data_IF_466474860726
#
_entry.id   IF_466474860726
#
_cell.length_a   1.000
_cell.length_b   1.000
_cell.length_c   1.000
_cell.angle_alpha   90.00
_cell.angle_beta   90.00
_cell.angle_gamma   90.00
#
_symmetry.space_group_name_H-M   'P 1'
#
loop_
_entity.id
_entity.type
_entity.pdbx_description
1 polymer ?
#
# COMPACT_ATOMS: atom_id res chain seq x y z
N UNK A 1 -5.29 20.53 5.32
CA UNK A 1 -4.02 20.31 6.25
C UNK A 1 -3.60 18.26 6.59
N UNK A 2 -4.67 17.87 7.17
CA UNK A 2 -4.44 16.27 7.51
C UNK A 2 -4.20 15.61 5.96
N UNK A 3 -4.59 15.62 4.92
CA UNK A 3 -4.36 14.72 3.75
C UNK A 3 -2.92 15.23 3.26
N UNK A 4 -2.17 16.14 3.81
CA UNK A 4 -0.84 16.02 2.99
C UNK A 4 0.28 15.14 3.05
N UNK A 5 0.37 14.32 4.00
CA UNK A 5 0.69 13.10 3.77
C UNK A 5 0.57 12.11 2.92
N UNK A 6 -0.67 11.69 2.56
CA UNK A 6 -0.83 11.54 1.32
C UNK A 6 0.07 11.03 0.28
N UNK A 7 0.48 12.12 -1.00
CA UNK A 7 1.37 11.92 -1.67
C UNK A 7 2.64 11.68 -1.19
N UNK A 8 3.05 12.39 -0.28
CA UNK A 8 4.35 12.15 -0.10
C UNK A 8 4.91 10.78 0.85
N UNK A 9 3.88 10.06 1.51
CA UNK A 9 4.01 8.70 2.16
C UNK A 9 3.79 7.76 0.54
N UNK A 10 3.11 8.35 -0.20
CA UNK A 10 3.20 7.31 -1.55
C UNK A 10 4.42 7.22 -2.32
N UNK A 11 4.90 8.11 -2.51
CA UNK A 11 5.90 8.57 -3.11
C UNK A 11 7.39 8.23 -2.52
N UNK A 12 7.50 7.93 -1.05
CA UNK A 12 8.13 6.95 -0.17
C UNK A 12 8.06 5.89 -0.88
N UNK A 13 7.08 4.69 -0.51
CA UNK A 13 7.03 3.58 -0.73
C UNK A 13 7.45 3.05 -2.16
N UNK A 14 7.07 4.13 -3.57
CA UNK A 14 7.53 4.11 -4.35
C UNK A 14 9.28 3.89 -4.62
N UNK A 15 9.31 4.97 -3.98
CA UNK A 15 11.12 5.39 -3.84
C UNK A 15 11.56 4.36 -3.27
N UNK A 16 11.25 3.97 -2.24
CA UNK A 16 11.63 2.35 -1.28
C UNK A 16 11.62 1.50 -1.99
N UNK A 17 10.80 1.05 -3.49
CA UNK A 17 10.69 -0.19 -4.20
C UNK A 17 10.11 -1.24 -3.64
N UNK A 18 9.44 -0.69 -2.74
CA UNK A 18 7.88 -1.76 -2.12
C UNK A 18 6.89 -1.90 -3.05
N UNK A 19 6.71 -1.47 -3.90
CA UNK A 19 5.74 -1.55 -4.92
C UNK A 19 5.25 -0.33 -5.67
N UNK A 20 4.87 -0.59 -6.93
CA UNK A 20 4.55 0.22 -7.66
C UNK A 20 3.61 1.13 -7.67
N UNK A 21 3.33 2.06 -8.17
CA UNK A 21 2.40 3.30 -8.15
C UNK A 21 0.75 2.77 -8.44
N UNK A 22 1.06 2.25 -9.60
CA UNK A 22 -0.72 1.16 -10.08
C UNK A 22 -1.62 0.50 -8.74
N UNK A 23 -0.11 -0.57 -8.26
CA UNK A 23 -0.91 -0.83 -6.59
C UNK A 23 -1.29 -0.20 -5.64
N UNK A 24 -0.30 0.94 -5.53
CA UNK A 24 -0.68 1.99 -4.51
C UNK A 24 -2.16 2.55 -4.57
N UNK A 25 -2.57 3.11 -5.86
CA UNK A 25 -3.04 3.77 -6.38
C UNK A 25 -4.47 2.71 -5.74
N UNK A 26 -4.30 1.25 -7.16
CA UNK A 26 -5.50 0.26 -6.06
C UNK A 26 -5.84 0.23 -4.78
N UNK A 27 -5.54 -0.26 -4.01
CA UNK A 27 -5.08 -0.44 -2.39
C UNK A 27 -6.10 0.76 -1.62
N UNK A 28 -5.92 2.01 -2.36
CA UNK A 28 -6.38 2.97 -1.34
C UNK A 28 -7.60 3.32 -1.97
N UNK A 29 -7.71 2.79 -3.57
CA UNK A 29 -9.18 3.21 -3.77
C UNK A 29 -10.35 2.03 -3.12
N UNK A 30 -9.54 1.17 -3.35
CA UNK A 30 -10.51 -0.04 -3.41
C UNK A 30 -11.11 -0.86 -2.15
N UNK A 31 -9.37 -0.61 -1.42
CA UNK A 31 -9.67 -1.01 0.38
C UNK A 31 -9.34 -0.06 0.82
N UNK A 32 -8.99 1.13 1.34
CA UNK A 32 -9.15 2.40 1.86
C UNK A 32 -10.85 3.18 1.11
N UNK A 33 -11.74 3.07 0.54
CA UNK A 33 -12.55 3.76 -0.23
C UNK A 33 -11.96 5.24 -0.33
N UNK A 34 -10.73 5.80 -1.35
CA UNK A 34 -10.28 7.20 -1.84
C UNK A 34 -11.09 7.37 -3.26
N UNK A 35 -11.59 7.99 -3.49
CA UNK A 35 -11.97 8.31 -4.61
C UNK A 35 -10.95 8.23 -5.70
N UNK A 36 -9.95 8.58 -5.68
CA UNK A 36 -8.40 8.95 -6.45
C UNK A 36 -7.35 8.30 -5.72
N UNK A 37 -6.06 7.47 -6.05
CA UNK A 37 -5.03 7.12 -5.94
C UNK A 37 -4.68 8.44 -5.66
N UNK A 38 -3.42 8.08 -4.79
CA UNK A 38 -2.50 9.07 -4.62
C UNK A 38 -1.79 9.71 -6.27
N UNK A 39 -1.38 8.41 -6.98
CA UNK A 39 -0.65 9.05 -8.17
C UNK A 39 -2.06 9.61 -9.50
N UNK A 40 -2.69 9.14 -9.40
CA UNK A 40 -3.86 9.63 -9.93
C UNK A 40 -4.12 10.80 -9.72
N UNK A 41 -4.28 11.11 -7.82
CA UNK A 41 -4.59 12.67 -7.69
C UNK A 41 -3.44 13.67 -8.26
N UNK A 42 -2.17 13.12 -8.41
CA UNK A 42 -0.73 14.07 -9.16
C UNK A 42 -1.00 14.65 -10.20
N UNK A 43 -1.51 13.18 -11.12
CA UNK A 43 -1.45 13.47 -12.27
C UNK A 43 -3.15 14.15 -12.56
N UNK A 44 -4.13 14.14 -12.47
CA UNK A 44 -5.07 15.43 -12.17
C UNK A 44 -4.49 16.71 -11.94
N UNK A 45 -3.77 16.99 -10.84
CA UNK A 45 -3.32 18.48 -10.42
C UNK A 45 -2.47 18.62 -11.39
N UNK A 46 -1.97 17.91 -11.56
CA UNK A 46 -0.36 18.03 -12.19
C UNK A 46 0.98 18.60 -11.59
N UNK A 47 1.83 18.37 -12.00
CA UNK A 47 3.25 17.93 -10.82
C UNK A 47 3.37 19.72 -10.75
N UNK A 48 3.59 20.07 -12.14
CA UNK A 48 4.19 21.55 -11.72
C UNK A 48 3.13 22.34 -10.86
N UNK A 49 2.04 21.88 -10.64
CA UNK A 49 1.41 22.69 -9.53
C UNK A 49 1.62 21.63 -8.01
N UNK A 50 1.73 20.52 -7.89
CA UNK A 50 1.78 19.65 -6.92
C UNK A 50 3.31 19.73 -6.28
N UNK A 51 4.10 19.46 -7.21
CA UNK A 51 5.14 19.35 -7.22
C UNK A 51 5.80 21.00 -5.52
N UNK A 52 5.78 22.05 -6.25
CA UNK A 52 5.81 23.26 -5.74
C UNK A 52 5.19 23.31 -4.58
N UNK A 53 3.74 22.64 -3.92
CA UNK A 53 2.98 22.77 -3.01
C UNK A 53 3.63 22.03 -2.02
N UNK A 54 4.35 20.63 -2.67
CA UNK A 54 5.19 19.71 -1.87
C UNK A 54 6.18 20.49 -0.89
N UNK A 55 6.93 20.53 -1.66
CA UNK A 55 8.31 21.69 -1.29
C UNK A 55 7.78 22.89 -0.01
N UNK A 56 6.56 24.00 -0.69
CA UNK A 56 6.27 24.70 0.35
C UNK A 56 5.83 24.74 1.32
N UNK A 57 4.89 23.27 1.78
CA UNK A 57 4.25 22.30 3.04
C UNK A 57 5.76 21.89 3.71
N UNK A 58 6.48 21.40 2.72
CA UNK A 58 7.81 20.44 3.58
C UNK A 58 8.65 21.77 4.49
N UNK A 59 8.95 22.91 3.75
CA UNK A 59 9.26 24.24 4.57
C UNK A 59 8.76 24.65 5.46
N UNK A 60 6.72 24.66 5.19
CA UNK A 60 6.49 25.10 6.70
C UNK A 60 6.10 24.59 7.85
N UNK A 61 6.39 23.56 7.71
CA UNK A 61 7.00 22.19 8.48
C UNK A 61 7.79 22.16 9.26
N UNK A 62 8.72 23.24 9.13
CA UNK A 62 10.17 23.18 9.64
C UNK A 62 11.00 21.93 9.34
N UNK A 63 10.47 21.43 7.99
CA UNK A 63 11.54 20.59 6.79
C UNK A 63 11.23 18.64 7.77
N UNK A 64 9.80 18.58 8.27
CA UNK A 64 9.76 17.35 9.14
C UNK A 64 9.73 16.97 7.92
N UNK A 65 10.46 15.07 7.97
CA UNK A 65 10.79 14.30 6.97
C UNK A 65 9.44 13.80 6.19
N UNK A 66 8.29 13.52 7.22
CA UNK A 66 7.34 12.93 6.48
C UNK A 66 6.35 13.98 5.15
N UNK A 67 6.78 15.21 5.49
CA UNK A 67 6.30 15.80 4.32
C UNK A 67 7.56 16.19 2.98
N UNK A 68 8.88 15.79 3.49
CA UNK A 68 9.40 16.19 2.69
C UNK A 68 9.68 15.50 1.18
N UNK A 69 9.68 16.46 -0.01
CA UNK A 69 9.96 16.42 -1.55
C UNK A 69 10.50 15.27 -1.95
N UNK A 70 9.82 14.21 -2.93
CA UNK A 70 10.41 13.17 -3.25
C UNK A 70 11.02 13.46 -5.01
N UNK A 71 12.26 12.98 -5.14
CA UNK A 71 13.23 13.21 -6.35
C UNK A 71 11.97 12.56 -7.47
N UNK A 72 11.89 11.58 -7.09
CA UNK A 72 10.84 11.31 -8.57
C UNK A 72 9.80 12.29 -9.32
N UNK A 73 8.73 13.15 -8.20
CA UNK A 73 8.66 14.49 -8.80
C UNK A 73 9.33 15.42 -9.58
N UNK A 74 10.16 15.46 -8.91
CA UNK A 74 11.41 16.62 -9.65
C UNK A 74 11.63 16.18 -10.50
N UNK A 75 12.28 14.97 -10.81
CA UNK A 75 12.91 14.39 -12.35
C UNK A 75 11.40 14.33 -12.77
N UNK A 76 10.48 14.04 -12.75
CA UNK A 76 9.40 14.34 -13.95
C UNK A 76 8.90 15.15 -14.24
N UNK A 77 9.09 16.57 -13.31
CA UNK A 77 8.73 17.87 -13.43
C UNK A 77 9.29 18.48 -14.40
N UNK A 78 11.02 18.01 -14.42
CA UNK A 78 12.03 18.51 -15.13
C UNK A 78 11.84 18.22 -16.72
N UNK A 79 11.31 16.88 -15.93
CA UNK A 79 11.28 16.01 -17.84
C UNK A 79 10.00 16.46 -18.71
N UNK A 80 9.24 16.90 -17.94
CA UNK A 80 7.84 17.92 -18.88
C UNK A 80 6.70 16.66 -18.65
N UNK A 81 6.34 15.56 -17.98
CA UNK A 81 5.80 14.25 -17.79
C UNK A 81 5.35 14.76 -16.42
N UNK A 82 4.15 15.93 -16.81
CA UNK A 82 3.74 16.38 -15.48
C UNK A 82 2.25 16.09 -15.37
N UNK A 83 1.56 15.28 -15.89
CA UNK A 83 0.24 14.55 -15.80
C UNK A 83 -0.50 14.78 -16.86
N UNK A 84 -2.29 14.45 -16.18
CA UNK A 84 -3.09 14.04 -17.82
C UNK A 84 -2.96 15.37 -18.68
N UNK A 85 -2.33 16.53 -18.42
CA UNK A 85 -3.13 18.04 -19.04
C UNK A 85 -1.78 17.84 -20.24
N UNK A 86 -0.85 17.15 -20.16
CA UNK A 86 0.18 16.67 -21.23
C UNK A 86 0.46 15.60 -22.16
N UNK A 87 -1.07 14.16 -21.26
CA UNK A 87 -1.00 13.40 -22.17
C UNK A 87 -0.16 12.16 -21.25
N UNK A 88 0.69 12.64 -20.29
CA UNK A 88 1.56 11.78 -19.41
C UNK A 88 2.00 12.20 -18.19
N UNK A 89 2.22 11.45 -17.28
CA UNK A 89 2.56 11.47 -15.90
C UNK A 89 2.85 10.36 -15.12
N UNK A 90 2.26 9.70 -14.24
CA UNK A 90 2.28 8.74 -13.88
C UNK A 90 2.09 7.59 -14.47
N UNK A 91 0.61 7.79 -15.26
CA UNK A 91 0.15 7.38 -16.30
C UNK A 91 0.41 7.88 -17.68
N UNK A 92 0.08 7.54 -18.63
CA UNK A 92 0.32 7.34 -19.90
C UNK A 92 -1.74 7.94 -20.48
N UNK A 93 -1.52 8.88 -20.85
CA UNK A 93 -3.08 9.35 -20.88
C UNK A 93 -3.32 9.07 -22.82
N UNK A 94 -4.57 8.70 -22.82
CA UNK A 94 -4.88 8.71 -24.25
C UNK A 94 -6.84 8.95 -24.34
N UNK A 95 -6.61 10.19 -25.29
CA UNK A 95 -8.52 10.60 -24.70
C UNK A 95 -8.35 11.43 -23.92
N UNK A 96 -7.54 11.19 -22.95
CA UNK A 96 -8.04 11.87 -21.40
C UNK A 96 -8.16 10.61 -20.45
N UNK A 97 -7.83 9.44 -20.75
CA UNK A 97 -8.41 8.22 -20.03
C UNK A 97 -6.96 7.55 -19.55
N UNK A 98 -6.73 7.33 -18.56
CA UNK A 98 -5.39 6.53 -18.32
C UNK A 98 -5.40 5.25 -18.91
N UNK A 99 -4.16 4.83 -19.29
CA UNK A 99 -3.95 3.69 -19.64
C UNK A 99 -2.99 2.96 -18.48
N UNK A 100 -4.17 1.84 -17.98
CA UNK A 100 -3.28 1.05 -16.62
C UNK A 100 -3.84 -0.16 -16.70
N UNK A 101 -2.49 -1.02 -16.82
CA UNK A 101 -2.32 -2.54 -17.15
C UNK A 101 -3.08 -3.34 -16.37
N UNK A 102 -3.58 -4.13 -16.88
CA UNK A 102 -4.79 -5.11 -16.02
C UNK A 102 -3.84 -5.42 -15.26
N UNK A 103 -4.76 -5.41 -13.84
CA UNK A 103 -4.52 -6.21 -12.81
C UNK A 103 -3.50 -7.90 -13.03
N UNK A 104 -2.83 -8.53 -12.41
CA UNK A 104 -2.81 -9.79 -12.77
C UNK A 104 -3.82 -10.95 -12.08
N UNK A 105 -4.01 -11.55 -12.41
CA UNK A 105 -4.93 -12.69 -12.31
C UNK A 105 -4.53 -13.09 -11.24
N UNK A 106 -5.33 -13.51 -10.06
CA UNK A 106 -5.61 -13.97 -8.96
C UNK A 106 -4.91 -15.50 -9.07
N UNK A 107 -4.03 -15.99 -8.41
CA UNK A 107 -2.85 -16.85 -8.47
C UNK A 107 -4.54 -18.25 -8.12
N UNK A 108 -4.45 -19.54 -8.37
CA UNK A 108 -5.97 -20.31 -7.99
C UNK A 108 -4.65 -20.89 -7.76
N UNK A 109 -5.16 -21.21 -5.99
CA UNK A 109 -4.22 -22.18 -5.22
C UNK A 109 -5.05 -22.97 -4.95
N UNK A 110 -4.46 -24.21 -5.92
CA UNK A 110 -5.67 -25.16 -5.75
C UNK A 110 -5.42 -26.25 -4.11
N UNK A 111 -4.41 -26.04 -3.71
CA UNK A 111 -4.71 -26.49 -1.80
C UNK A 111 -3.66 -25.16 -1.25
N UNK A 112 -4.62 -24.39 -0.53
CA UNK A 112 -4.54 -23.79 0.49
C UNK A 112 -3.72 -24.44 1.56
N UNK A 113 -2.94 -23.91 2.02
CA UNK A 113 -2.82 -23.88 3.38
C UNK A 113 -3.52 -23.93 4.60
N UNK A 114 -3.29 -24.75 5.69
CA UNK A 114 -4.14 -24.34 7.00
C UNK A 114 -3.78 -22.72 7.38
N UNK A 115 -4.64 -22.46 8.13
CA UNK A 115 -4.49 -21.14 8.92
C UNK A 115 -4.52 -20.92 10.38
N UNK A 116 -3.56 -20.58 10.89
CA UNK A 116 -2.92 -20.37 12.15
C UNK A 116 -3.41 -18.90 12.46
N UNK A 117 -4.14 -18.30 13.83
CA UNK A 117 -4.41 -17.63 13.80
C UNK A 117 -3.96 -17.00 15.34
N UNK A 118 -2.85 -16.09 15.45
CA UNK A 118 -2.47 -15.97 16.60
C UNK A 118 -2.95 -15.77 18.01
N UNK A 119 -2.79 -16.10 18.77
CA UNK A 119 -3.41 -16.05 20.35
C UNK A 119 -3.76 -14.44 21.12
N UNK A 120 -2.26 -13.37 20.31
CA UNK A 120 -2.49 -11.91 20.81
C UNK A 120 -3.16 -11.39 19.75
N UNK A 121 -3.60 -11.81 18.33
CA UNK A 121 -4.38 -11.04 17.36
C UNK A 121 -5.51 -10.15 17.77
N UNK A 122 -5.87 -8.74 17.57
CA UNK A 122 -6.18 -7.94 17.86
C UNK A 122 -8.23 -8.29 17.01
N UNK A 123 -8.95 -8.72 17.65
CA UNK A 123 -10.14 -9.41 17.16
C UNK A 123 -10.07 -10.63 16.81
N UNK A 124 -9.37 -11.48 17.26
CA UNK A 124 -9.26 -12.60 17.02
C UNK A 124 -10.50 -13.50 16.66
N UNK A 125 -11.68 -13.04 17.75
CA UNK A 125 -12.93 -14.03 17.31
C UNK A 125 -13.31 -13.67 15.77
N UNK A 126 -13.35 -12.76 15.30
CA UNK A 126 -13.97 -12.25 14.24
C UNK A 126 -13.31 -12.02 13.01
N UNK A 127 -12.00 -12.63 13.39
CA UNK A 127 -11.03 -12.84 12.34
C UNK A 127 -11.13 -14.36 11.75
N UNK A 128 -11.27 -15.51 12.83
CA UNK A 128 -11.71 -16.26 13.02
C UNK A 128 -12.99 -16.35 12.24
N UNK A 129 -14.17 -15.82 13.10
CA UNK A 129 -15.35 -16.09 12.32
C UNK A 129 -15.13 -16.07 10.33
N UNK A 130 -14.43 -14.52 10.48
CA UNK A 130 -14.53 -14.58 8.72
C UNK A 130 -13.68 -15.54 8.23
N UNK A 131 -12.31 -16.41 8.48
CA UNK A 131 -11.88 -17.18 7.80
C UNK A 131 -12.88 -18.59 7.63
N UNK A 132 -13.65 -18.83 8.93
CA UNK A 132 -14.54 -20.01 8.90
C UNK A 132 -15.55 -19.91 7.94
N UNK A 133 -16.05 -18.26 7.54
CA UNK A 133 -16.80 -17.78 5.97
C UNK A 133 -16.53 -17.98 5.21
N UNK A 134 -15.24 -17.89 5.12
CA UNK A 134 -14.22 -18.47 3.58
C UNK A 134 -13.66 -19.45 3.40
N UNK A 135 -14.44 -20.60 4.19
CA UNK A 135 -13.75 -21.51 4.05
C UNK A 135 -12.29 -22.18 4.57
N UNK A 136 -11.49 -21.56 4.96
CA UNK A 136 -10.16 -21.83 5.72
C UNK A 136 -10.37 -23.23 6.52
N UNK A 137 -9.18 -23.99 5.91
CA UNK A 137 -8.76 -24.71 7.27
C UNK A 137 -8.20 -24.02 8.50
N UNK A 138 -8.86 -23.89 9.30
CA UNK A 138 -7.76 -23.11 10.61
C UNK A 138 -7.68 -24.11 11.91
N UNK A 139 -6.52 -24.12 12.08
CA UNK A 139 -5.52 -24.66 12.83
C UNK A 139 -5.84 -24.04 13.97
N UNK A 140 -6.32 -24.95 15.54
CA UNK A 140 -6.69 -24.49 16.91
C UNK A 140 -4.75 -25.06 17.53
N UNK A 141 -4.26 -25.43 17.29
CA UNK A 141 -3.41 -26.00 18.05
C UNK A 141 -2.48 -24.48 18.49
N UNK A 142 -1.56 -24.50 19.74
CA UNK A 142 -1.20 -23.69 20.89
C UNK A 142 0.38 -22.98 19.77
N UNK A 143 0.62 -23.85 18.87
CA UNK A 143 1.84 -23.37 17.73
C UNK A 143 1.23 -23.54 16.34
N UNK A 144 1.71 -22.82 15.43
CA UNK A 144 1.47 -23.00 14.07
C UNK A 144 2.21 -24.65 13.41
N UNK A 145 1.74 -25.21 12.58
CA UNK A 145 2.49 -26.28 11.43
C UNK A 145 3.20 -26.15 10.77
N UNK A 146 4.52 -26.35 10.43
CA UNK A 146 5.23 -26.07 9.57
C UNK A 146 4.73 -25.61 8.03
N UNK A 147 3.26 -26.05 7.71
CA UNK A 147 2.98 -25.52 6.32
C UNK A 147 1.48 -24.44 6.80
N UNK A 148 1.54 -24.32 7.85
CA UNK A 148 0.34 -23.11 8.17
C UNK A 148 0.54 -21.71 7.69
N UNK A 149 0.03 -20.63 7.18
CA UNK A 149 -0.34 -19.48 7.18
C UNK A 149 -0.67 -18.92 8.21
N UNK A 150 0.13 -17.94 8.94
CA UNK A 150 0.38 -17.55 10.08
C UNK A 150 -0.50 -15.95 10.02
N UNK A 151 -1.62 -15.61 10.64
CA UNK A 151 -2.07 -14.77 11.12
C UNK A 151 -1.71 -13.97 12.00
N UNK A 152 -1.21 -12.62 12.41
CA UNK A 152 -1.20 -12.37 13.00
C UNK A 152 -2.00 -10.74 13.33
N UNK A 153 -2.90 -10.21 13.65
CA UNK A 153 -2.85 -9.13 13.82
C UNK A 153 -2.76 -7.59 14.60
N UNK A 154 -1.32 -7.54 14.86
CA UNK A 154 -0.84 -6.61 15.54
C UNK A 154 -1.68 -5.56 15.78
N UNK A 155 -1.90 -4.60 16.57
CA UNK A 155 -1.58 -3.07 17.32
C UNK A 155 -0.96 -2.31 17.02
N UNK A 156 -0.48 -1.45 16.91
CA UNK A 156 1.40 -0.76 17.55
C UNK A 156 2.20 -1.44 17.16
N UNK A 157 2.45 -2.81 16.36
CA UNK A 157 3.64 -3.47 15.80
C UNK A 157 3.69 -3.67 14.56
N UNK A 158 4.59 -3.94 13.95
CA UNK A 158 4.87 -4.20 12.49
C UNK A 158 4.85 -5.76 12.35
N UNK A 159 4.64 -6.89 11.75
CA UNK A 159 4.29 -8.06 11.24
C UNK A 159 5.80 -8.97 11.67
N UNK A 160 6.83 -8.04 11.01
CA UNK A 160 8.58 -8.43 11.37
C UNK A 160 8.82 -8.78 12.73
N UNK A 161 8.22 -7.72 13.73
CA UNK A 161 8.37 -7.63 15.20
C UNK A 161 7.34 -8.33 15.70
N UNK A 162 6.48 -8.73 15.24
CA UNK A 162 5.81 -10.05 15.62
C UNK A 162 5.99 -11.09 15.92
N UNK A 163 6.55 -11.14 14.14
CA UNK A 163 6.43 -13.07 14.03
C UNK A 163 8.12 -13.33 14.89
N UNK A 164 9.11 -12.42 14.97
CA UNK A 164 10.15 -12.62 15.66
C UNK A 164 9.87 -12.52 17.24
N UNK A 165 9.29 -11.90 17.77
CA UNK A 165 8.75 -11.96 19.62
C UNK A 165 7.60 -13.43 19.47
N UNK A 166 6.75 -13.53 18.16
CA UNK A 166 6.27 -15.21 18.46
C UNK A 166 6.64 -16.04 18.03
N UNK A 167 7.89 -15.98 17.46
CA UNK A 167 8.94 -17.34 17.00
C UNK A 167 8.43 -17.84 15.73
N UNK A 168 7.18 -16.89 14.69
CA UNK A 168 6.58 -17.62 13.46
C UNK A 168 7.77 -17.52 12.21
N UNK A 169 7.76 -18.03 11.81
CA UNK A 169 8.44 -17.92 10.08
C UNK A 169 8.05 -17.00 9.13
N UNK A 170 8.91 -15.96 8.96
CA UNK A 170 8.23 -14.63 8.60
C UNK A 170 8.17 -14.33 6.93
N UNK A 171 8.51 -15.73 6.33
CA UNK A 171 8.13 -16.15 4.93
C UNK A 171 6.42 -16.83 4.97
N UNK A 172 5.97 -17.10 5.91
CA UNK A 172 4.53 -17.69 6.60
C UNK A 172 3.49 -16.90 7.36
N UNK A 173 3.84 -15.33 7.83
CA UNK A 173 3.08 -14.63 8.85
C UNK A 173 3.02 -13.47 8.07
N UNK A 174 1.68 -13.11 8.32
CA UNK A 174 0.82 -11.99 7.55
C UNK A 174 -0.03 -11.52 8.57
#
# INVERSE_FOLDING_TARGET
HAGRGYNTEALRIVSECITDFATIDRILRDQAGFRLGPFELMDLTALDVSHPVMESIYRQYYDEPRYRPNVITAQRLAGGVVGKKVGEGFYRYVDGVAQISPEPATPVVEDMPPVWVSSRAVRRAELLQLLKDLGAKIETASAPSDKALCIVAPLGFDVTTVSIVERLDPARTV
#
